data_IF_879729214522
#
_entry.id   IF_879729214522
#
_cell.length_a   1.000
_cell.length_b   1.000
_cell.length_c   1.000
_cell.angle_alpha   90.00
_cell.angle_beta   90.00
_cell.angle_gamma   90.00
#
_symmetry.space_group_name_H-M   'P 1'
#
loop_
_entity.id
_entity.type
_entity.pdbx_description
1 polymer ?
#
# COMPACT_ATOMS: atom_id res chain seq x y z
N UNK A 1 -26.44 19.65 -19.90
CA UNK A 1 -25.86 19.51 -18.76
C UNK A 1 -24.99 17.81 -18.41
N UNK A 2 -23.88 18.20 -18.71
CA UNK A 2 -23.00 17.42 -18.58
C UNK A 2 -22.71 16.81 -17.61
N UNK A 3 -22.44 15.08 -17.19
CA UNK A 3 -22.51 14.74 -15.92
C UNK A 3 -21.23 14.44 -15.84
N UNK A 4 -20.34 14.76 -15.41
CA UNK A 4 -18.96 14.52 -15.25
C UNK A 4 -19.10 13.35 -13.78
N UNK A 5 -19.26 11.94 -14.83
CA UNK A 5 -19.31 10.88 -13.95
C UNK A 5 -16.86 10.70 -13.53
N UNK A 6 -17.16 11.27 -12.18
CA UNK A 6 -15.84 11.28 -12.00
C UNK A 6 -15.80 10.01 -11.85
N UNK A 7 -14.39 9.19 -12.75
CA UNK A 7 -14.60 7.98 -12.11
C UNK A 7 -13.79 8.00 -10.99
N UNK A 8 -15.14 7.09 -10.00
CA UNK A 8 -14.43 6.84 -8.69
C UNK A 8 -13.64 5.86 -8.38
N UNK A 9 -12.16 6.07 -8.20
CA UNK A 9 -10.90 5.37 -7.94
C UNK A 9 -11.64 4.34 -6.46
N UNK A 10 -11.42 3.50 -7.08
CA UNK A 10 -11.02 1.96 -5.45
C UNK A 10 -10.35 2.83 -4.48
N UNK A 11 -11.08 2.38 -2.91
CA UNK A 11 -9.95 2.69 -2.27
C UNK A 11 -9.34 0.93 -2.09
N UNK A 12 -8.37 0.56 -1.28
CA UNK A 12 -7.85 -0.71 -1.32
C UNK A 12 -7.51 -0.19 0.22
N UNK A 13 -6.57 -1.22 0.81
CA UNK A 13 -6.17 -1.56 2.29
C UNK A 13 -4.76 -3.17 1.39
N UNK A 14 -3.99 -2.47 2.24
CA UNK A 14 -2.56 -3.21 1.55
C UNK A 14 -1.81 -3.55 2.58
N UNK A 15 -1.68 -4.46 3.38
CA UNK A 15 -0.80 -5.32 4.84
C UNK A 15 0.53 -6.26 4.29
N UNK A 16 1.26 -6.13 4.86
CA UNK A 16 1.88 -7.66 4.68
C UNK A 16 2.83 -7.75 6.05
N UNK A 17 3.33 -8.95 6.08
CA UNK A 17 3.97 -9.14 7.50
C UNK A 17 5.09 -10.02 7.20
N UNK A 18 6.16 -10.08 8.21
CA UNK A 18 7.41 -11.11 7.76
C UNK A 18 7.65 -12.27 8.53
N UNK A 19 7.89 -13.41 7.95
CA UNK A 19 7.76 -14.62 9.11
C UNK A 19 9.15 -14.67 9.75
N UNK A 20 8.90 -15.23 11.19
CA UNK A 20 9.66 -14.82 11.91
C UNK A 20 10.92 -15.42 11.67
N UNK A 21 11.48 -16.96 11.02
CA UNK A 21 12.57 -17.34 10.39
C UNK A 21 13.36 -16.27 9.28
N UNK A 22 12.11 -15.66 8.40
CA UNK A 22 13.64 -14.91 7.91
C UNK A 22 14.34 -13.48 7.99
N UNK A 23 13.98 -13.37 9.14
CA UNK A 23 14.42 -12.03 10.32
C UNK A 23 15.70 -12.71 10.39
N UNK A 24 16.12 -13.56 10.66
CA UNK A 24 17.64 -14.66 11.07
C UNK A 24 18.56 -14.54 9.73
N UNK A 25 18.17 -14.19 8.68
CA UNK A 25 19.45 -13.94 7.85
C UNK A 25 19.92 -12.93 7.59
N UNK A 26 21.39 -13.11 7.53
CA UNK A 26 22.28 -11.74 7.48
C UNK A 26 21.70 -10.76 6.10
N UNK A 27 21.28 -11.34 4.98
CA UNK A 27 20.60 -10.71 4.04
C UNK A 27 18.94 -9.65 4.35
N UNK A 28 18.75 -10.29 5.28
CA UNK A 28 16.88 -10.05 5.27
C UNK A 28 16.65 -8.69 5.40
N UNK A 29 15.74 -8.15 5.11
CA UNK A 29 15.26 -6.50 4.80
C UNK A 29 14.85 -6.26 6.33
N UNK A 30 15.41 -5.35 6.99
CA UNK A 30 14.84 -4.77 8.25
C UNK A 30 13.52 -4.16 8.01
N UNK A 31 12.86 -4.02 8.82
CA UNK A 31 11.27 -3.51 8.98
C UNK A 31 11.02 -2.37 8.37
N UNK A 32 11.96 -1.70 8.32
CA UNK A 32 12.33 0.02 8.25
C UNK A 32 12.39 -0.02 6.42
N UNK A 33 13.87 -1.13 5.88
CA UNK A 33 13.61 -1.17 4.70
C UNK A 33 12.50 -1.80 4.01
N UNK A 34 12.03 -2.76 4.69
CA UNK A 34 10.77 -3.56 3.67
C UNK A 34 9.67 -2.51 3.80
N UNK A 35 9.32 -1.77 4.72
CA UNK A 35 8.18 -0.33 4.54
C UNK A 35 8.75 0.84 3.52
N UNK A 36 10.25 1.09 3.58
CA UNK A 36 10.42 1.69 2.45
C UNK A 36 10.31 1.08 1.31
N UNK A 37 10.40 0.04 0.92
CA UNK A 37 10.80 -0.50 -0.25
C UNK A 37 8.60 -1.22 -0.56
N UNK A 38 7.65 -1.42 0.46
CA UNK A 38 6.51 -0.78 0.31
C UNK A 38 5.61 0.02 -0.25
N UNK A 39 6.62 1.11 0.33
CA UNK A 39 6.30 2.93 0.00
C UNK A 39 6.46 2.95 -1.49
N UNK A 40 7.85 2.70 -2.12
CA UNK A 40 8.32 2.56 -3.08
C UNK A 40 7.67 2.22 -4.51
N UNK A 41 7.43 0.74 -4.08
CA UNK A 41 6.72 -0.13 -4.69
C UNK A 41 5.32 0.37 -5.09
N UNK A 42 4.24 1.43 -3.97
CA UNK A 42 2.93 1.72 -4.17
C UNK A 42 3.16 2.66 -5.04
N UNK A 43 3.95 3.61 -5.13
CA UNK A 43 4.36 4.87 -5.70
C UNK A 43 4.57 4.96 -7.04
N UNK A 44 5.11 3.91 -7.14
CA UNK A 44 6.14 3.50 -8.77
C UNK A 44 5.05 2.88 -9.51
N UNK A 45 4.10 2.39 -8.77
CA UNK A 45 3.11 1.95 -9.52
C UNK A 45 1.23 2.51 -9.77
N UNK A 46 1.51 4.07 -9.84
CA UNK A 46 0.79 4.69 -10.06
C UNK A 46 -0.26 5.07 -8.80
N UNK A 47 0.44 4.70 -6.93
CA UNK A 47 -0.69 5.05 -5.87
C UNK A 47 0.12 6.65 -5.90
N UNK A 48 -1.17 7.79 -6.08
CA UNK A 48 -1.07 9.10 -5.23
C UNK A 48 -1.50 9.54 -4.21
N UNK A 49 -2.36 8.89 -3.51
CA UNK A 49 -2.83 9.03 -2.09
C UNK A 49 -2.76 8.06 -1.48
N UNK A 50 -1.29 7.88 -0.99
CA UNK A 50 -0.73 7.13 -0.24
C UNK A 50 -1.04 7.51 0.76
N UNK A 51 -1.64 6.31 2.06
CA UNK A 51 -2.34 6.82 3.20
C UNK A 51 -1.40 5.34 4.23
N UNK A 52 -0.10 6.37 5.22
CA UNK A 52 0.22 5.00 6.18
C UNK A 52 -0.89 4.51 7.17
N UNK A 53 -1.32 3.38 7.43
CA UNK A 53 -2.39 3.57 8.67
C UNK A 53 -2.01 2.50 9.93
N UNK A 54 -1.01 1.65 9.71
CA UNK A 54 -0.18 0.98 11.03
C UNK A 54 1.13 0.44 10.41
N UNK A 55 2.55 0.37 10.89
CA UNK A 55 4.19 0.27 10.12
C UNK A 55 3.77 -0.38 8.67
N UNK A 56 3.32 -1.33 8.60
CA UNK A 56 3.19 -2.43 7.45
C UNK A 56 1.91 -2.22 6.68
N UNK A 57 0.86 -1.64 7.33
CA UNK A 57 -0.77 -1.34 6.74
C UNK A 57 -0.82 -0.01 5.59
N UNK A 58 -1.32 0.31 4.66
CA UNK A 58 -1.26 1.30 3.82
C UNK A 58 -3.04 1.71 3.51
N UNK A 59 -3.53 2.19 3.06
CA UNK A 59 -4.84 2.47 2.50
C UNK A 59 -3.96 3.52 1.31
N UNK A 60 -5.14 2.94 0.13
CA UNK A 60 -4.74 4.11 -1.22
C UNK A 60 -5.97 3.91 -2.42
N UNK A 61 -5.87 4.87 -3.06
CA UNK A 61 -6.92 4.66 -4.06
C UNK A 61 -6.70 4.36 -5.72
N UNK A 62 -7.09 3.43 -6.04
CA UNK A 62 -6.56 3.01 -7.44
C UNK A 62 -7.71 2.26 -8.61
N UNK A 63 -7.74 2.50 -9.53
CA UNK A 63 -8.16 1.78 -10.82
C UNK A 63 -7.49 0.45 -10.94
N UNK A 64 -6.65 -0.12 -10.70
CA UNK A 64 -6.40 -1.11 -11.09
C UNK A 64 -7.20 -2.45 -10.20
N UNK A 65 -7.52 -3.36 -10.35
CA UNK A 65 -7.82 -4.77 -9.90
C UNK A 65 -7.61 -5.49 -8.47
N UNK A 66 -7.87 -6.23 -8.00
CA UNK A 66 -7.55 -6.89 -6.90
C UNK A 66 -6.57 -7.54 -7.52
N UNK A 67 -6.77 -8.37 -8.89
CA UNK A 67 -5.92 -9.44 -9.29
C UNK A 67 -4.74 -8.83 -9.86
N UNK A 68 -4.45 -8.24 -10.59
CA UNK A 68 -3.43 -6.66 -10.92
C UNK A 68 -2.35 -6.51 -10.25
N UNK A 69 -3.45 -6.28 -8.96
CA UNK A 69 -2.97 -5.67 -7.50
C UNK A 69 -2.00 -6.80 -7.28
N UNK A 70 -2.41 -8.07 -6.93
CA UNK A 70 -2.01 -9.54 -6.90
C UNK A 70 -0.83 -10.00 -7.46
N UNK A 71 -0.56 -9.53 -8.62
CA UNK A 71 0.15 -10.12 -9.48
C UNK A 71 1.28 -8.95 -9.79
N UNK A 72 1.13 -8.06 -9.13
CA UNK A 72 2.30 -6.63 -9.19
C UNK A 72 3.23 -6.82 -7.88
N UNK A 73 2.54 -7.39 -6.59
CA UNK A 73 2.93 -7.79 -5.21
C UNK A 73 4.00 -9.00 -5.54
N UNK A 74 3.27 -9.93 -6.18
CA UNK A 74 3.66 -11.40 -6.33
C UNK A 74 5.37 -11.09 -7.05
N UNK A 75 5.44 -9.96 -8.65
CA UNK A 75 6.17 -9.79 -9.34
C UNK A 75 7.82 -9.15 -8.73
N UNK A 76 7.16 -7.93 -8.11
CA UNK A 76 7.68 -6.95 -7.74
C UNK A 76 8.23 -6.41 -6.27
N UNK A 77 7.07 -6.77 -5.76
CA UNK A 77 7.32 -7.10 -3.97
C UNK A 77 7.55 -7.71 -2.99
N UNK A 78 7.40 -8.60 -3.49
CA UNK A 78 7.66 -10.52 -3.15
C UNK A 78 8.66 -10.25 -2.63
N UNK A 79 10.21 -10.29 -3.72
CA UNK A 79 11.20 -10.22 -2.79
C UNK A 79 12.18 -9.20 -2.32
N UNK A 80 11.40 -8.49 -1.42
CA UNK A 80 11.66 -7.84 -0.65
C UNK A 80 10.80 -7.78 1.24
N UNK A 81 9.62 -8.24 0.69
CA UNK A 81 8.52 -9.02 1.89
C UNK A 81 8.93 -10.43 2.32
N UNK A 82 9.95 -10.89 2.18
CA UNK A 82 10.68 -12.49 1.71
C UNK A 82 10.00 -13.34 2.99
N UNK A 83 9.42 -14.53 2.83
CA UNK A 83 8.57 -15.04 3.12
C UNK A 83 7.01 -14.77 3.87
N UNK A 84 6.56 -13.72 4.21
CA UNK A 84 5.63 -13.07 4.82
C UNK A 84 4.12 -13.51 4.21
N UNK A 85 3.25 -12.94 4.81
CA UNK A 85 1.71 -13.62 3.94
C UNK A 85 1.67 -11.59 3.88
N UNK A 86 0.75 -11.17 2.89
CA UNK A 86 0.14 -9.99 2.52
C UNK A 86 -1.12 -10.34 2.49
N UNK A 87 -2.34 -9.04 2.11
CA UNK A 87 -3.18 -9.04 2.11
C UNK A 87 -3.48 -8.03 1.45
N UNK A 88 -4.21 -7.79 0.22
CA UNK A 88 -4.63 -6.57 -0.91
C UNK A 88 -5.82 -6.98 -1.12
N UNK A 89 -7.21 -5.77 -0.55
CA UNK A 89 -8.55 -6.31 -0.21
C UNK A 89 -8.53 -4.64 -1.35
N UNK A 90 -9.90 -4.71 -1.78
CA UNK A 90 -10.61 -3.90 -2.50
C UNK A 90 -11.68 -3.36 -1.17
N UNK A 91 -11.65 -2.14 -0.63
CA UNK A 91 -12.70 -1.89 0.35
C UNK A 91 -13.92 -0.93 -0.47
N UNK A 92 -15.17 -1.57 -0.40
CA UNK A 92 -16.90 -0.99 -0.93
C UNK A 92 -16.73 0.27 0.09
N UNK A 93 -17.54 1.28 -0.52
CA UNK A 93 -17.76 2.50 -0.54
C UNK A 93 -18.84 2.06 0.59
N UNK A 94 -19.31 2.44 1.69
CA UNK A 94 -20.68 2.28 2.46
C UNK A 94 -22.43 2.99 1.58
N UNK A 95 -23.08 2.31 2.20
CA UNK A 95 -24.35 3.16 0.88
C UNK A 95 -24.17 4.36 1.27
N UNK A 96 -23.39 5.24 1.86
CA UNK A 96 -23.12 7.07 2.18
C UNK A 96 -21.96 7.15 1.99
N UNK A 97 -21.48 6.49 1.40
CA UNK A 97 -19.74 7.02 0.47
C UNK A 97 -18.31 6.68 2.08
N UNK A 98 -19.14 6.41 2.75
CA UNK A 98 -18.68 6.81 4.21
C UNK A 98 -17.46 5.44 4.05
N UNK A 99 -16.02 6.00 3.58
CA UNK A 99 -14.80 4.87 3.96
C UNK A 99 -14.74 4.45 5.34
N UNK A 100 -14.78 3.43 6.10
CA UNK A 100 -14.33 2.70 7.00
C UNK A 100 -12.89 3.07 8.07
N UNK A 101 -12.16 3.47 7.38
CA UNK A 101 -10.77 4.01 7.51
C UNK A 101 -10.87 5.54 7.58
N UNK A 102 -11.49 5.80 8.85
CA UNK A 102 -11.21 7.40 9.19
C UNK A 102 -9.50 7.68 9.97
N UNK A 103 -8.88 8.24 9.63
CA UNK A 103 -7.46 8.80 9.84
C UNK A 103 -6.48 7.63 10.02
N UNK A 104 -5.94 7.30 9.15
CA UNK A 104 -4.48 7.00 9.10
C UNK A 104 -3.34 7.62 10.07
N UNK A 105 -2.82 6.81 10.34
CA UNK A 105 -1.45 7.61 11.55
C UNK A 105 -0.88 8.89 10.88
N UNK A 106 -0.51 9.97 11.50
CA UNK A 106 -0.14 11.07 10.85
C UNK A 106 0.99 11.20 11.34
N UNK A 107 1.95 10.12 13.04
CA UNK A 107 3.41 10.36 12.66
C UNK A 107 3.87 9.29 11.50
N UNK A 108 3.01 8.20 11.10
CA UNK A 108 3.66 7.39 9.78
C UNK A 108 4.07 7.88 8.80
N UNK A 109 2.82 9.04 7.89
CA UNK A 109 2.81 9.70 6.98
C UNK A 109 4.10 10.75 6.28
N UNK A 110 4.57 10.71 7.35
CA UNK A 110 5.73 11.71 6.96
C UNK A 110 7.04 10.67 6.22
N UNK A 111 6.95 9.38 6.29
CA UNK A 111 7.84 8.91 5.92
C UNK A 111 7.50 8.65 4.38
N UNK A 112 6.50 7.89 4.32
CA UNK A 112 5.44 8.22 3.01
C UNK A 112 5.89 9.57 2.28
N UNK A 113 5.83 10.83 2.58
CA UNK A 113 5.89 12.37 2.00
C UNK A 113 7.42 12.51 1.61
N UNK A 114 8.36 12.04 2.93
CA UNK A 114 9.90 11.69 2.24
C UNK A 114 9.84 11.29 1.16
N UNK A 115 9.62 9.82 0.87
CA UNK A 115 10.20 8.98 -0.17
C UNK A 115 8.93 9.42 -1.07
N UNK A 116 7.90 9.94 -1.62
CA UNK A 116 7.19 10.69 -2.81
C UNK A 116 7.70 11.77 -3.14
N UNK A 117 8.41 12.50 -2.37
CA UNK A 117 9.45 13.87 -2.69
C UNK A 117 10.55 13.58 -3.64
N UNK A 118 10.89 12.05 -3.64
CA UNK A 118 12.10 11.16 -4.12
C UNK A 118 11.78 11.05 -5.44
N UNK A 119 10.92 11.26 -5.94
CA UNK A 119 9.74 10.65 -7.29
C UNK A 119 9.07 11.83 -7.82
N UNK A 120 9.30 13.43 -7.80
CA UNK A 120 8.75 13.80 -7.80
C UNK A 120 10.21 15.11 -9.33
#
# INVERSE_FOLDING_TARGET
MLSIKGNIMAKYVFTYNQKKEARKRETAYTPAQMRDEAIRFLLLNGVDNLEQCLDTTFCFDSDLSVADWRRLIENKLRPYIEAGYYLIARVALGKNGLFWFRACNPELQERVETIKAEYR
#
